data_IF_124003385557
#
_entry.id   IF_124003385557
#
_cell.length_a   1.000
_cell.length_b   1.000
_cell.length_c   1.000
_cell.angle_alpha   90.00
_cell.angle_beta   90.00
_cell.angle_gamma   90.00
#
_symmetry.space_group_name_H-M   'P 1'
#
loop_
_entity.id
_entity.type
_entity.pdbx_description
1 polymer ?
#
# COMPACT_ATOMS: atom_id res chain seq x y z
N UNK A 1 -9.19 -28.55 6.45
CA UNK A 1 -10.04 -27.39 7.11
C UNK A 1 -10.11 -26.77 5.39
N UNK A 2 -11.21 -26.55 4.74
CA UNK A 2 -11.17 -25.61 3.74
C UNK A 2 -11.21 -24.38 4.25
N UNK A 3 -10.29 -23.46 3.64
CA UNK A 3 -10.09 -22.21 4.36
C UNK A 3 -11.04 -21.52 3.26
N UNK A 4 -12.18 -20.73 3.47
CA UNK A 4 -13.04 -20.11 2.85
C UNK A 4 -12.65 -18.67 2.17
N UNK A 5 -13.29 -17.75 1.28
CA UNK A 5 -12.65 -16.60 0.76
C UNK A 5 -12.70 -15.50 2.07
N UNK A 6 -11.90 -15.05 1.91
CA UNK A 6 -11.28 -13.90 3.07
C UNK A 6 -11.51 -12.24 2.42
N UNK A 7 -12.85 -11.28 2.82
CA UNK A 7 -12.95 -10.14 2.06
C UNK A 7 -12.74 -9.22 3.29
N UNK A 8 -12.12 -8.00 2.78
CA UNK A 8 -11.90 -6.73 3.36
C UNK A 8 -12.38 -5.49 2.90
N UNK A 9 -12.47 -4.42 3.82
CA UNK A 9 -13.01 -2.97 3.27
C UNK A 9 -12.35 -1.96 3.46
N UNK A 10 -11.65 -1.15 2.70
CA UNK A 10 -10.77 -0.03 2.69
C UNK A 10 -11.14 0.85 3.87
N UNK A 11 -10.31 1.47 4.77
CA UNK A 11 -10.50 2.24 5.94
C UNK A 11 -10.31 3.66 5.20
N UNK A 12 -9.42 3.58 3.74
CA UNK A 12 -8.93 5.18 4.00
C UNK A 12 -8.30 4.85 2.26
N UNK A 13 -7.56 6.08 2.15
CA UNK A 13 -6.56 6.39 0.71
C UNK A 13 -5.10 6.91 0.78
N UNK A 14 -4.63 6.42 0.20
CA UNK A 14 -3.44 6.85 -0.07
C UNK A 14 -3.06 8.01 -1.23
N UNK A 15 -2.75 9.03 -0.82
CA UNK A 15 -2.64 10.17 -1.20
C UNK A 15 -1.01 10.38 -1.66
N UNK A 16 -0.62 10.26 -2.77
CA UNK A 16 0.65 10.33 -3.26
C UNK A 16 1.30 11.49 -4.57
N UNK A 17 2.10 11.75 -5.32
CA UNK A 17 2.54 12.34 -6.52
C UNK A 17 2.47 11.20 -7.54
N UNK A 18 2.34 10.03 -7.03
CA UNK A 18 2.45 9.15 -8.48
C UNK A 18 0.97 9.05 -9.17
N UNK A 19 0.50 9.32 -9.86
CA UNK A 19 -0.90 9.25 -10.60
C UNK A 19 -1.06 8.01 -11.54
N UNK A 20 0.20 7.34 -11.91
CA UNK A 20 0.38 6.47 -12.84
C UNK A 20 1.02 5.00 -12.16
N UNK A 21 1.09 3.84 -12.50
CA UNK A 21 1.89 2.74 -12.33
C UNK A 21 3.40 3.38 -12.77
N UNK A 22 3.39 3.94 -14.16
CA UNK A 22 5.03 4.33 -14.54
C UNK A 22 5.53 5.39 -14.02
N UNK A 23 6.94 4.98 -13.67
CA UNK A 23 7.20 6.44 -12.25
C UNK A 23 6.93 6.07 -10.58
N UNK A 24 6.74 5.25 -10.83
CA UNK A 24 6.07 4.86 -9.29
C UNK A 24 7.68 4.47 -9.09
N UNK A 25 8.40 4.11 -7.54
CA UNK A 25 9.34 3.71 -7.37
C UNK A 25 9.40 1.97 -7.23
N UNK A 26 10.42 1.33 -7.26
CA UNK A 26 10.02 -0.18 -7.56
C UNK A 26 9.96 -0.04 -6.04
N UNK A 27 10.62 0.32 -5.28
CA UNK A 27 10.85 0.41 -3.33
C UNK A 27 10.59 1.79 -3.13
N UNK A 28 10.11 1.69 -2.00
CA UNK A 28 9.70 2.50 -1.14
C UNK A 28 11.12 3.37 -0.81
N UNK A 29 12.40 2.74 -0.40
CA UNK A 29 13.41 3.14 -0.54
C UNK A 29 13.56 4.31 -1.65
N UNK A 30 13.91 4.14 -2.66
CA UNK A 30 13.91 5.02 -3.62
C UNK A 30 13.25 6.01 -3.68
N UNK A 31 12.32 6.29 -2.65
CA UNK A 31 11.61 7.81 -2.89
C UNK A 31 11.57 7.99 -1.67
N UNK A 32 12.47 8.31 -0.94
CA UNK A 32 13.29 8.65 0.83
C UNK A 32 12.60 10.52 0.44
N UNK A 33 12.91 10.96 -0.78
CA UNK A 33 12.54 12.79 -0.46
C UNK A 33 11.40 12.83 -1.25
N UNK A 34 10.14 11.62 -1.06
CA UNK A 34 8.67 11.80 -1.20
C UNK A 34 7.78 11.51 0.01
N UNK A 35 7.20 12.64 0.11
CA UNK A 35 6.01 12.95 0.68
C UNK A 35 4.41 11.88 0.03
N UNK A 36 3.89 11.61 1.21
CA UNK A 36 2.85 10.73 0.76
C UNK A 36 1.55 11.42 2.32
N UNK A 37 0.30 11.58 2.10
CA UNK A 37 -0.78 11.10 3.00
C UNK A 37 -1.55 9.59 3.09
N UNK A 38 -1.55 9.61 4.47
CA UNK A 38 -2.87 8.50 4.00
C UNK A 38 -4.29 8.98 4.81
N UNK A 39 -5.80 8.92 4.26
CA UNK A 39 -6.45 9.73 4.47
C UNK A 39 -7.36 8.74 5.27
N UNK A 40 -7.78 8.34 6.39
CA UNK A 40 -9.02 7.57 6.86
C UNK A 40 -9.99 8.21 7.09
N UNK A 41 -11.15 7.13 6.82
CA UNK A 41 -12.36 7.54 6.51
C UNK A 41 -13.02 7.99 8.20
N UNK A 42 -13.59 8.70 8.46
CA UNK A 42 -14.41 9.17 9.85
C UNK A 42 -14.53 7.99 11.29
N UNK A 43 -14.88 7.56 10.46
CA UNK A 43 -15.39 6.48 11.45
C UNK A 43 -14.36 5.89 11.98
N UNK A 44 -13.19 5.86 11.33
CA UNK A 44 -11.97 4.70 11.82
C UNK A 44 -10.57 5.62 12.59
N UNK A 45 -10.68 6.93 12.89
CA UNK A 45 -10.33 8.61 13.47
C UNK A 45 -9.90 7.52 14.88
N UNK A 46 -10.74 7.03 15.63
CA UNK A 46 -10.21 6.54 17.22
C UNK A 46 -9.20 5.30 16.96
N UNK A 47 -9.23 4.64 15.87
CA UNK A 47 -8.50 4.09 15.68
C UNK A 47 -6.89 4.31 15.44
N UNK A 48 -6.79 5.45 15.91
CA UNK A 48 -5.11 6.37 15.46
C UNK A 48 -4.72 6.58 17.10
N UNK A 49 -5.40 6.58 18.01
CA UNK A 49 -4.80 6.85 19.69
C UNK A 49 -3.33 5.76 19.60
N UNK A 50 -2.38 6.93 20.25
CA UNK A 50 -1.11 6.34 20.38
C UNK A 50 -0.57 6.44 19.32
N UNK A 51 -1.10 6.64 18.21
CA UNK A 51 -0.24 6.65 16.89
C UNK A 51 0.92 7.58 16.80
N UNK A 52 0.80 8.89 17.56
CA UNK A 52 1.88 10.10 17.90
C UNK A 52 3.52 9.82 18.26
N UNK A 53 3.28 8.83 19.10
CA UNK A 53 4.61 7.84 19.80
C UNK A 53 5.57 7.37 18.78
N UNK A 54 4.81 6.93 17.54
CA UNK A 54 5.65 6.14 16.82
C UNK A 54 6.88 6.68 15.29
N UNK A 55 7.35 6.21 15.37
CA UNK A 55 8.65 6.74 14.36
C UNK A 55 8.29 6.47 12.78
N UNK A 56 7.45 5.01 12.83
CA UNK A 56 7.34 4.04 11.39
C UNK A 56 5.88 3.30 12.00
N UNK A 57 5.49 3.17 11.09
CA UNK A 57 4.07 1.89 10.70
C UNK A 57 4.14 0.91 9.49
N UNK A 58 3.50 0.27 9.50
CA UNK A 58 3.42 -0.79 8.33
C UNK A 58 2.21 -0.41 7.98
N UNK A 59 1.95 0.09 6.83
CA UNK A 59 0.86 0.42 5.79
C UNK A 59 0.68 -1.07 4.58
N UNK A 60 -0.32 -1.79 5.35
CA UNK A 60 -1.04 -2.48 3.90
C UNK A 60 -2.09 -2.02 3.46
N UNK A 61 -2.03 -2.04 1.97
CA UNK A 61 -2.78 -1.05 1.14
C UNK A 61 -3.18 -2.32 -0.14
N UNK A 62 -4.15 -1.94 -0.77
CA UNK A 62 -4.61 -2.69 -2.24
C UNK A 62 -4.26 -2.23 -3.16
N UNK A 63 -3.03 -2.85 -3.78
CA UNK A 63 -2.53 -2.47 -5.19
C UNK A 63 -3.86 -2.29 -5.93
N UNK A 64 -4.82 -1.28 -6.12
CA UNK A 64 -6.26 -1.21 -6.80
C UNK A 64 -5.87 -1.24 -8.23
N UNK A 65 -5.01 -0.91 -9.49
CA UNK A 65 -4.70 -1.18 -10.74
C UNK A 65 -4.23 -2.33 -11.28
N UNK A 66 -3.53 -3.29 -10.13
CA UNK A 66 -3.24 -4.69 -10.45
C UNK A 66 -4.66 -5.19 -10.89
N UNK A 67 -4.95 -6.35 -11.75
CA UNK A 67 -6.09 -6.49 -12.62
C UNK A 67 -6.06 -8.29 -12.40
N UNK A 68 -4.93 -8.61 -12.09
CA UNK A 68 -4.39 -10.21 -12.12
C UNK A 68 -3.61 -10.53 -11.80
N UNK A 69 -3.25 -11.29 -10.99
CA UNK A 69 -2.06 -12.24 -10.18
C UNK A 69 -0.93 -13.15 -10.86
N UNK A 70 0.07 -13.42 -11.10
CA UNK A 70 1.09 -14.56 -11.94
C UNK A 70 1.76 -15.40 -10.87
N UNK A 71 1.48 -16.53 -10.68
CA UNK A 71 2.05 -17.33 -9.49
C UNK A 71 3.78 -17.02 -9.84
N UNK A 72 4.00 -17.28 -11.21
CA UNK A 72 5.25 -17.13 -11.51
C UNK A 72 5.18 -15.35 -12.55
N UNK A 73 6.50 -14.66 -11.75
CA UNK A 73 6.71 -13.27 -12.71
C UNK A 73 8.03 -13.57 -13.17
N UNK A 74 8.75 -12.57 -13.82
CA UNK A 74 10.24 -11.65 -14.00
C UNK A 74 10.56 -11.35 -13.06
N UNK A 75 11.16 -11.18 -11.98
CA UNK A 75 11.72 -9.47 -10.98
C UNK A 75 12.05 -8.36 -11.86
N UNK A 76 12.05 -7.56 -11.61
CA UNK A 76 12.21 -6.15 -11.95
C UNK A 76 13.80 -6.19 -12.54
N UNK A 77 14.62 -6.10 -11.90
CA UNK A 77 16.24 -6.58 -12.02
C UNK A 77 16.86 -7.68 -12.89
N UNK A 78 15.68 -9.16 -12.76
CA UNK A 78 16.54 -10.34 -13.02
C UNK A 78 16.56 -10.30 -14.73
N UNK A 79 17.77 -10.66 -14.81
CA UNK A 79 18.03 -10.86 -16.32
C UNK A 79 17.52 -11.99 -17.29
N UNK A 80 17.38 -13.07 -16.36
CA UNK A 80 16.77 -14.27 -16.63
C UNK A 80 15.35 -14.22 -16.77
#
# INVERSE_FOLDING_TARGET
>A
MTVGEIRYHAIGTVHSPYKKTQGTPIQASAALDVEGTIELLPQYSEGLEDLEGFSHIILIYHFHLSKQYCLKVKPYLDDK
#
